data_IF_889056781978
#
_entry.id   IF_889056781978
#
_cell.length_a   1.000
_cell.length_b   1.000
_cell.length_c   1.000
_cell.angle_alpha   90.00
_cell.angle_beta   90.00
_cell.angle_gamma   90.00
#
_symmetry.space_group_name_H-M   'P 1'
#
loop_
_entity.id
_entity.type
_entity.pdbx_description
1 polymer ?
#
# COMPACT_ATOMS: atom_id res chain seq x y z
N UNK A 1 -19.97 -16.85 -9.93
CA UNK A 1 -18.84 -17.00 -8.98
C UNK A 1 -17.85 -16.14 -8.62
N UNK A 2 -17.36 -15.67 -7.67
CA UNK A 2 -16.02 -14.76 -7.27
C UNK A 2 -14.84 -15.80 -6.86
N UNK A 3 -13.70 -15.28 -8.09
CA UNK A 3 -12.19 -15.65 -8.19
C UNK A 3 -11.17 -15.60 -6.86
N UNK A 4 -10.66 -13.94 -6.95
CA UNK A 4 -10.24 -13.21 -6.52
C UNK A 4 -10.52 -12.00 -6.08
N UNK A 5 -9.84 -11.12 -5.47
CA UNK A 5 -9.49 -9.89 -5.57
C UNK A 5 -8.53 -9.53 -6.78
N UNK A 6 -9.21 -8.84 -7.18
CA UNK A 6 -8.66 -8.35 -8.81
C UNK A 6 -7.56 -6.84 -8.30
N UNK A 7 -8.09 -5.78 -8.08
CA UNK A 7 -7.39 -4.72 -7.16
C UNK A 7 -7.97 -4.50 -6.34
N UNK A 8 -8.03 -2.96 -5.27
CA UNK A 8 -7.44 -2.42 -4.70
C UNK A 8 -8.09 -1.20 -4.71
N UNK A 9 -8.85 -0.38 -5.24
CA UNK A 9 -8.83 1.28 -5.57
C UNK A 9 -8.91 2.14 -4.26
N UNK A 10 -7.88 2.71 -4.35
CA UNK A 10 -7.77 4.32 -3.21
C UNK A 10 -7.68 5.43 -4.04
N UNK A 11 -8.91 6.37 -3.25
CA UNK A 11 -9.20 7.57 -3.39
C UNK A 11 -7.88 8.65 -3.37
N UNK A 12 -7.87 9.33 -4.15
CA UNK A 12 -6.73 10.10 -3.80
C UNK A 12 -7.24 11.80 -4.23
N UNK A 13 -6.80 13.04 -3.96
CA UNK A 13 -7.27 14.22 -4.29
C UNK A 13 -6.42 14.19 -5.64
N UNK A 14 -7.05 15.52 -6.50
CA UNK A 14 -6.42 15.66 -7.96
C UNK A 14 -5.19 16.39 -8.10
N UNK A 15 -4.41 16.30 -8.41
CA UNK A 15 -3.16 16.23 -8.62
C UNK A 15 -2.08 15.74 -7.60
N UNK A 16 -2.18 14.50 -7.19
CA UNK A 16 -1.60 13.77 -5.93
C UNK A 16 -0.71 12.83 -6.89
N UNK A 17 -0.91 13.00 -8.17
CA UNK A 17 -0.16 11.86 -8.72
C UNK A 17 1.70 11.49 -8.41
N UNK A 18 2.21 12.84 -9.03
CA UNK A 18 3.45 12.85 -8.79
C UNK A 18 3.91 12.37 -7.00
N UNK A 19 3.18 12.91 -6.03
CA UNK A 19 3.50 12.31 -4.62
C UNK A 19 3.51 10.98 -4.62
N UNK A 20 2.05 10.37 -5.35
CA UNK A 20 2.08 8.90 -5.04
C UNK A 20 2.85 8.36 -6.28
N UNK A 21 3.14 9.00 -7.10
CA UNK A 21 4.40 8.18 -7.77
C UNK A 21 5.91 7.87 -7.21
N UNK A 22 6.20 9.21 -6.44
CA UNK A 22 7.43 9.17 -5.40
C UNK A 22 7.19 7.83 -4.51
N UNK A 23 6.13 7.88 -3.94
CA UNK A 23 5.85 6.97 -2.80
C UNK A 23 5.65 5.42 -3.51
N UNK A 24 4.91 5.51 -3.94
CA UNK A 24 4.37 3.83 -4.43
C UNK A 24 5.75 3.28 -5.40
N UNK A 25 5.94 3.78 -6.62
CA UNK A 25 7.34 3.55 -7.25
C UNK A 25 8.80 3.85 -6.21
N UNK A 26 9.05 5.04 -6.45
CA UNK A 26 10.12 5.41 -5.15
C UNK A 26 10.16 4.52 -4.04
N UNK A 27 9.43 4.65 -2.93
CA UNK A 27 9.62 4.27 -1.65
C UNK A 27 9.05 3.05 -1.73
N UNK A 28 8.02 2.52 -2.20
CA UNK A 28 7.31 1.37 -2.09
C UNK A 28 8.12 -0.04 -3.46
N UNK A 29 8.52 0.64 -4.09
CA UNK A 29 9.39 -0.05 -5.11
C UNK A 29 8.00 -0.91 -6.09
N UNK A 30 6.65 -0.32 -6.07
CA UNK A 30 5.64 -0.85 -6.53
C UNK A 30 5.99 -0.58 -8.58
N UNK A 31 5.69 -1.02 -9.07
CA UNK A 31 5.70 -0.88 -10.94
C UNK A 31 4.40 0.27 -11.49
N UNK A 32 4.75 0.83 -12.02
CA UNK A 32 3.87 1.76 -12.40
C UNK A 32 3.08 1.28 -13.56
N UNK A 33 1.33 1.29 -13.76
CA UNK A 33 0.89 0.69 -14.65
C UNK A 33 0.62 1.34 -15.92
N UNK A 34 0.65 1.56 -16.64
CA UNK A 34 0.18 2.60 -17.83
C UNK A 34 -1.90 2.01 -17.55
N UNK A 35 -2.63 3.17 -17.45
CA UNK A 35 -4.09 2.98 -17.28
C UNK A 35 -4.06 3.16 -19.22
N UNK A 36 -5.33 2.05 -18.97
CA UNK A 36 -6.32 1.99 -20.63
C UNK A 36 -6.64 3.70 -21.10
N UNK A 37 -6.15 4.20 -22.34
CA UNK A 37 -6.69 5.71 -22.96
C UNK A 37 -7.42 5.90 -22.36
N UNK A 38 -8.73 5.42 -22.50
CA UNK A 38 -10.10 5.46 -22.10
C UNK A 38 -10.02 6.02 -20.80
N UNK A 39 -9.31 5.82 -19.83
CA UNK A 39 -9.69 6.02 -17.99
C UNK A 39 -8.36 7.17 -18.03
N UNK A 40 -7.44 7.39 -18.55
CA UNK A 40 -5.99 8.29 -18.59
C UNK A 40 -6.22 9.42 -18.24
N UNK A 41 -7.65 10.38 -19.28
CA UNK A 41 -8.42 11.25 -19.23
C UNK A 41 -8.62 11.69 -17.48
N UNK A 42 -9.17 10.76 -16.58
CA UNK A 42 -9.25 10.62 -15.07
C UNK A 42 -8.48 10.61 -14.02
N UNK A 43 -7.48 11.16 -14.47
CA UNK A 43 -6.42 11.37 -13.65
C UNK A 43 -5.83 10.01 -13.01
N UNK A 44 -4.99 10.32 -11.82
CA UNK A 44 -4.74 8.78 -11.04
C UNK A 44 -3.46 8.06 -11.37
N UNK A 45 -3.27 7.03 -11.18
CA UNK A 45 -1.96 6.05 -11.20
C UNK A 45 -2.02 4.77 -10.78
N UNK A 46 -1.67 3.83 -11.48
CA UNK A 46 -1.97 2.56 -11.16
C UNK A 46 -0.52 1.47 -10.70
N UNK A 47 -0.34 1.06 -9.97
CA UNK A 47 0.98 0.43 -9.45
C UNK A 47 0.79 -1.16 -9.35
N UNK A 48 1.46 -1.82 -9.52
CA UNK A 48 1.57 -3.47 -9.36
C UNK A 48 2.72 -4.21 -8.71
N UNK A 49 2.78 -5.15 -7.98
CA UNK A 49 3.86 -5.74 -7.08
C UNK A 49 3.84 -7.53 -6.95
N UNK A 50 3.86 -8.04 -7.97
CA UNK A 50 3.32 -9.33 -8.26
C UNK A 50 2.05 -9.51 -8.01
N UNK A 51 1.48 -9.99 -7.18
CA UNK A 51 -0.22 -10.07 -6.92
C UNK A 51 -1.13 -9.09 -6.51
N UNK A 52 -0.46 -7.90 -6.26
CA UNK A 52 -0.57 -6.93 -5.72
C UNK A 52 -1.14 -5.63 -6.69
N UNK A 53 -2.09 -5.48 -7.01
CA UNK A 53 -2.36 -4.21 -7.87
C UNK A 53 -3.74 -2.96 -6.99
N UNK A 54 -2.91 -1.77 -7.35
CA UNK A 54 -3.60 -1.03 -6.55
C UNK A 54 -3.91 0.54 -7.66
N UNK A 55 -4.86 0.48 -7.83
CA UNK A 55 -5.53 2.15 -8.20
C UNK A 55 -5.69 3.09 -7.56
N UNK A 56 -5.54 3.99 -7.72
CA UNK A 56 -5.42 5.69 -7.39
C UNK A 56 -6.30 6.34 -8.36
N UNK A 57 -7.13 5.91 -7.83
CA UNK A 57 -8.24 6.87 -8.50
C UNK A 57 -8.92 8.52 -7.80
N UNK A 58 -8.77 9.25 -8.73
CA UNK A 58 -9.09 10.95 -8.33
C UNK A 58 -10.46 10.84 -7.83
N UNK A 59 -10.39 11.82 -6.90
CA UNK A 59 -11.73 12.10 -6.08
C UNK A 59 -12.11 13.36 -5.79
N UNK A 60 -12.68 14.44 -5.90
CA UNK A 60 -12.92 15.63 -5.75
C UNK A 60 -13.01 15.81 -4.65
N UNK A 61 -13.97 15.13 -3.89
CA UNK A 61 -14.09 15.55 -2.35
C UNK A 61 -13.86 14.65 -1.41
N UNK A 62 -12.46 14.08 -1.92
CA UNK A 62 -11.51 13.33 -1.22
C UNK A 62 -11.32 13.42 0.60
N UNK A 63 -11.66 12.28 0.80
CA UNK A 63 -11.41 11.91 2.31
C UNK A 63 -10.40 10.74 2.42
N UNK A 64 -9.75 11.33 3.40
CA UNK A 64 -8.35 9.48 3.45
C UNK A 64 -9.30 8.53 4.49
N UNK A 65 -9.08 7.35 3.99
CA UNK A 65 -9.56 6.74 4.09
C UNK A 65 -8.54 5.69 5.64
N UNK A 66 -8.89 6.17 6.54
CA UNK A 66 -8.21 5.86 7.64
C UNK A 66 -8.53 4.70 8.50
N UNK A 67 -9.76 4.06 8.04
CA UNK A 67 -9.86 2.73 8.81
C UNK A 67 -9.67 1.49 7.62
N UNK A 68 -10.83 1.84 6.57
CA UNK A 68 -10.25 0.45 5.29
C UNK A 68 -8.85 0.94 4.96
N UNK A 69 -7.98 -0.35 4.28
CA UNK A 69 -7.39 -0.20 3.88
C UNK A 69 -6.81 -1.85 3.72
N UNK A 70 -5.77 -1.57 2.58
CA UNK A 70 -5.07 -3.23 1.82
C UNK A 70 -4.33 -3.50 2.96
N UNK A 71 -3.85 -4.85 3.28
CA UNK A 71 -3.07 -5.30 3.79
C UNK A 71 -2.13 -5.72 3.05
N UNK A 72 -1.08 -5.56 2.77
CA UNK A 72 0.15 -5.56 2.16
C UNK A 72 1.35 -6.58 2.74
N UNK A 73 1.00 -7.67 2.08
CA UNK A 73 2.18 -8.86 3.00
C UNK A 73 3.26 -8.49 2.06
N UNK A 74 4.63 -8.47 3.19
CA UNK A 74 5.76 -8.51 2.46
C UNK A 74 6.86 -9.17 3.04
N UNK A 75 7.69 -9.76 2.51
CA UNK A 75 9.19 -10.63 2.92
C UNK A 75 9.83 -10.06 3.58
N UNK A 76 10.46 -8.54 4.12
CA UNK A 76 11.03 -8.23 5.54
C UNK A 76 10.52 -6.48 5.50
N UNK A 77 9.87 -6.91 6.60
CA UNK A 77 9.19 -5.83 7.04
C UNK A 77 9.61 -5.11 8.11
N UNK A 78 10.82 -5.37 8.42
CA UNK A 78 11.80 -4.14 9.35
C UNK A 78 12.49 -3.51 8.16
N UNK A 79 12.87 -3.84 7.58
CA UNK A 79 13.32 -3.53 5.98
C UNK A 79 12.20 -2.39 5.51
N UNK A 80 11.40 -3.16 5.66
CA UNK A 80 10.12 -2.15 5.04
C UNK A 80 9.58 -0.90 5.94
N UNK A 81 9.82 -1.05 6.69
CA UNK A 81 9.11 0.15 7.98
C UNK A 81 10.81 0.77 8.01
N UNK A 82 11.91 0.32 8.08
CA UNK A 82 13.15 1.68 7.88
C UNK A 82 13.42 2.42 6.63
N UNK A 83 12.81 1.48 5.51
CA UNK A 83 12.60 2.30 4.47
C UNK A 83 11.29 3.65 4.16
N UNK A 84 10.52 3.15 4.60
CA UNK A 84 9.08 4.33 4.73
C UNK A 84 9.58 5.48 5.73
N UNK A 85 10.04 5.29 6.94
CA UNK A 85 10.81 6.05 8.12
C UNK A 85 11.38 6.84 7.42
N UNK A 86 12.83 6.63 6.87
CA UNK A 86 13.35 7.40 5.81
C UNK A 86 13.31 8.15 4.67
N UNK A 87 11.86 7.98 4.41
CA UNK A 87 10.96 8.58 3.62
C UNK A 87 9.88 9.30 4.57
N UNK A 88 10.01 9.83 5.49
CA UNK A 88 9.08 10.47 6.31
C UNK A 88 7.66 9.85 6.61
N UNK A 89 7.98 9.07 5.99
CA UNK A 89 5.84 8.73 6.18
C UNK A 89 5.98 7.79 7.52
N UNK A 90 4.82 7.81 8.33
CA UNK A 90 4.77 7.44 9.75
C UNK A 90 4.62 5.64 9.80
N UNK A 91 5.18 5.28 10.71
CA UNK A 91 5.20 3.98 11.29
C UNK A 91 4.71 3.21 12.61
N UNK A 92 3.97 2.89 12.54
CA UNK A 92 2.78 2.46 14.32
C UNK A 92 3.05 0.59 13.85
N UNK A 93 3.72 0.06 15.05
CA UNK A 93 3.73 -1.06 15.24
C UNK A 93 2.37 -1.29 15.92
N UNK A 94 1.90 -3.07 15.71
CA UNK A 94 0.61 -3.36 16.43
C UNK A 94 0.98 -4.75 16.10
N UNK A 95 1.39 -5.12 17.56
CA UNK A 95 0.80 -6.62 18.07
C UNK A 95 0.16 -7.24 18.51
N UNK A 96 -0.70 -6.81 17.93
CA UNK A 96 -2.80 -7.78 18.73
C UNK A 96 -3.19 -8.53 17.29
N UNK A 97 -2.17 -8.81 16.01
CA UNK A 97 -2.44 -9.73 15.48
C UNK A 97 -1.64 -11.16 15.83
N UNK A 98 -2.99 -11.56 16.59
CA UNK A 98 -1.93 -13.46 16.56
C UNK A 98 -1.04 -13.94 15.36
N UNK A 99 -0.24 -14.45 15.30
CA UNK A 99 0.66 -15.04 14.21
C UNK A 99 1.11 -14.31 13.09
N UNK A 100 1.02 -12.76 13.13
CA UNK A 100 1.55 -12.05 12.47
C UNK A 100 2.46 -10.99 13.26
N UNK A 101 3.49 -10.61 12.35
CA UNK A 101 4.33 -8.98 12.71
C UNK A 101 3.59 -8.16 11.20
N UNK A 102 2.76 -6.87 12.20
CA UNK A 102 2.79 -5.76 11.39
C UNK A 102 2.85 -3.89 11.90
N UNK A 103 2.70 -3.55 10.78
CA UNK A 103 2.46 -2.25 11.06
C UNK A 103 1.53 -1.38 10.13
N UNK A 104 1.04 -0.62 10.64
CA UNK A 104 -0.20 0.42 9.89
C UNK A 104 1.08 2.16 9.14
N UNK A 105 0.97 2.27 7.97
CA UNK A 105 1.61 3.65 7.50
C UNK A 105 0.24 3.94 6.90
N UNK A 106 1.12 5.40 6.64
CA UNK A 106 -0.03 6.56 5.69
C UNK A 106 1.19 6.41 4.33
N UNK A 107 -0.20 6.76 3.38
CA UNK A 107 -0.04 7.35 1.87
C UNK A 107 0.88 8.38 2.16
N UNK A 108 0.93 9.24 1.23
CA UNK A 108 1.21 10.82 0.81
C UNK A 108 0.17 11.67 0.93
N UNK A 109 -1.47 11.16 0.86
CA UNK A 109 -2.51 11.77 0.87
C UNK A 109 -3.46 11.14 2.11
N UNK A 110 -2.95 10.25 2.83
CA UNK A 110 -3.35 10.13 4.16
C UNK A 110 -3.88 8.43 4.18
N UNK A 111 -4.12 7.73 3.06
CA UNK A 111 -4.63 6.71 2.93
C UNK A 111 -4.28 5.60 4.29
N UNK A 112 -4.64 4.52 5.06
CA UNK A 112 -4.34 4.44 5.83
C UNK A 112 -3.56 2.80 4.48
N UNK A 113 -2.88 2.12 5.15
CA UNK A 113 -1.83 0.95 4.41
C UNK A 113 -1.75 0.42 5.61
N UNK A 114 -1.34 -0.99 5.51
CA UNK A 114 -1.13 -1.92 6.66
C UNK A 114 -0.11 -3.02 6.00
N UNK A 115 1.41 -3.01 6.24
CA UNK A 115 2.10 -4.06 6.24
C UNK A 115 2.23 -5.24 7.06
N UNK A 116 2.31 -6.50 6.37
CA UNK A 116 2.41 -7.86 7.73
C UNK A 116 3.18 -9.10 6.67
N UNK A 117 3.97 -9.63 7.99
CA UNK A 117 4.40 -10.82 7.27
C UNK A 117 4.10 -11.82 8.53
N UNK A 118 3.86 -13.49 8.50
CA UNK A 118 3.76 -14.15 9.43
C UNK A 118 5.32 -14.33 10.38
N UNK A 119 4.61 -14.49 11.40
CA UNK A 119 5.76 -14.86 12.63
C UNK A 119 6.09 -16.26 11.87
N UNK A 120 7.32 -16.72 11.71
CA UNK A 120 8.08 -17.73 11.25
C UNK A 120 7.83 -18.72 12.85
N UNK A 121 7.61 -19.80 12.69
CA UNK A 121 7.86 -20.88 14.26
C UNK A 121 9.17 -21.09 14.35
N UNK A 122 9.38 -20.76 15.57
CA UNK A 122 10.47 -21.28 16.81
C UNK A 122 10.65 -22.49 15.77
N UNK A 123 11.66 -22.64 15.12
CA UNK A 123 12.25 -23.51 15.18
C UNK A 123 12.01 -24.70 16.58
N UNK A 124 11.80 -25.64 16.51
CA UNK A 124 11.69 -26.10 18.10
C UNK A 124 13.10 -26.48 17.93
N UNK A 125 13.85 -26.31 19.18
CA UNK A 125 15.01 -26.73 19.36
C UNK A 125 15.19 -28.39 19.16
N UNK A 126 16.18 -29.17 18.86
CA UNK A 126 16.39 -30.15 18.73
C UNK A 126 16.90 -30.51 20.27
#
# INVERSE_FOLDING_TARGET
MLAAIDHVQLAAPPGSEPALRAYYAGVLGMTEIPKPPVLAARGGCWFGAGAVLLHLGVEADFRPARKAHPGLRVTDLDACAARLIAHGAPVTWDDTLPGHRRFYSEDPVGNRLEFLEPVRPSARGS
#
